data_IF_791980745043
#
_entry.id   IF_791980745043
#
_cell.length_a   1.000
_cell.length_b   1.000
_cell.length_c   1.000
_cell.angle_alpha   90.00
_cell.angle_beta   90.00
_cell.angle_gamma   90.00
#
_symmetry.space_group_name_H-M   'P 1'
#
loop_
_entity.id
_entity.type
_entity.pdbx_description
1 polymer ?
#
# COMPACT_ATOMS: atom_id res chain seq x y z
N UNK A 1 2.78 -3.52 10.86
CA UNK A 1 2.21 -4.38 11.66
C UNK A 1 2.37 -4.04 13.55
N UNK A 2 3.76 -4.12 13.68
CA UNK A 2 3.93 -3.94 15.18
C UNK A 2 3.06 -2.92 15.78
N UNK A 3 3.48 -1.71 15.23
CA UNK A 3 2.99 -0.51 15.52
C UNK A 3 1.22 -0.40 15.45
N UNK A 4 0.79 -1.27 14.66
CA UNK A 4 -0.70 -1.79 14.67
C UNK A 4 -1.36 -2.47 15.66
N UNK A 5 -0.61 -2.78 16.87
CA UNK A 5 -1.19 -3.48 18.11
C UNK A 5 -1.08 -4.89 17.53
N UNK A 6 -0.52 -5.46 16.01
CA UNK A 6 -1.09 -6.83 15.74
C UNK A 6 -0.03 -7.59 16.67
N UNK A 7 -0.74 -9.07 17.18
CA UNK A 7 -0.02 -9.87 18.27
C UNK A 7 1.49 -10.50 18.01
N UNK A 8 2.44 -10.47 18.74
CA UNK A 8 3.37 -11.12 18.22
C UNK A 8 3.16 -12.41 17.47
N UNK A 9 2.38 -13.62 17.86
CA UNK A 9 2.02 -14.45 17.53
C UNK A 9 1.80 -14.63 16.06
N UNK A 10 0.56 -13.95 15.52
CA UNK A 10 0.25 -13.59 14.93
C UNK A 10 1.12 -13.04 13.57
N UNK A 11 1.97 -11.91 14.30
CA UNK A 11 2.95 -11.69 12.99
C UNK A 11 3.59 -12.78 13.01
N UNK A 12 4.09 -13.65 13.85
CA UNK A 12 5.20 -14.71 13.16
C UNK A 12 4.15 -15.21 11.96
N UNK A 13 3.14 -16.17 11.91
CA UNK A 13 2.04 -16.93 10.94
C UNK A 13 2.20 -16.13 9.92
N UNK A 14 1.89 -14.69 10.08
CA UNK A 14 1.78 -14.15 8.47
C UNK A 14 3.01 -13.85 8.18
N UNK A 15 4.25 -14.24 8.59
CA UNK A 15 5.77 -14.15 8.09
C UNK A 15 5.95 -15.19 7.97
N UNK A 16 5.53 -16.79 8.17
CA UNK A 16 5.83 -18.34 7.97
C UNK A 16 5.00 -18.08 6.03
N UNK A 17 3.39 -18.19 6.39
CA UNK A 17 2.79 -18.11 5.35
C UNK A 17 3.40 -16.75 4.10
N UNK A 18 3.93 -16.15 4.09
CA UNK A 18 4.74 -15.22 3.17
C UNK A 18 6.03 -15.69 2.66
N UNK A 19 6.81 -16.10 3.56
CA UNK A 19 8.31 -16.34 3.44
C UNK A 19 8.53 -17.71 3.17
N UNK A 20 7.24 -18.61 3.43
CA UNK A 20 7.97 -20.32 3.04
C UNK A 20 7.29 -20.29 1.48
N UNK A 21 6.81 -19.81 0.96
CA UNK A 21 5.39 -20.23 -0.31
C UNK A 21 6.69 -20.53 -1.25
N UNK A 22 6.22 -21.58 -2.12
CA UNK A 22 6.79 -21.91 -3.04
C UNK A 22 5.39 -22.14 -3.98
N UNK A 23 5.89 -21.95 -5.77
CA UNK A 23 5.17 -22.26 -6.65
C UNK A 23 5.95 -23.38 -8.42
N UNK A 24 4.80 -23.99 -8.26
CA UNK A 24 4.86 -24.37 -9.76
C UNK A 24 4.50 -24.20 -10.56
N UNK A 25 4.86 -24.03 -12.05
CA UNK A 25 3.78 -23.13 -13.55
C UNK A 25 3.63 -24.82 -13.97
N UNK A 26 2.18 -24.77 -14.33
CA UNK A 26 1.98 -26.17 -15.27
C UNK A 26 1.96 -25.31 -17.36
N UNK A 27 2.98 -26.71 -17.69
CA UNK A 27 3.17 -26.38 -19.07
C UNK A 27 2.59 -27.68 -19.28
N UNK A 28 1.34 -27.50 -20.39
CA UNK A 28 0.86 -28.46 -20.91
C UNK A 28 -0.05 -29.30 -20.05
N UNK A 29 -0.23 -28.90 -18.61
CA UNK A 29 -0.85 -29.81 -17.72
C UNK A 29 -0.24 -30.05 -17.09
N UNK A 30 1.48 -30.20 -17.01
CA UNK A 30 2.02 -31.02 -16.28
C UNK A 30 2.64 -29.68 -15.42
N UNK A 31 2.94 -30.21 -13.99
CA UNK A 31 3.91 -29.02 -13.09
C UNK A 31 5.27 -29.21 -13.53
N UNK A 32 5.93 -27.84 -13.45
CA UNK A 32 7.34 -27.98 -13.58
C UNK A 32 7.98 -27.71 -12.22
N UNK A 33 9.31 -28.17 -11.68
CA UNK A 33 9.88 -28.10 -10.43
C UNK A 33 9.29 -26.92 -9.70
N UNK A 34 9.33 -26.96 -8.06
CA UNK A 34 8.90 -26.28 -7.51
C UNK A 34 10.22 -24.53 -7.30
N UNK A 35 9.95 -23.68 -6.76
CA UNK A 35 10.81 -22.41 -7.16
C UNK A 35 9.98 -21.95 -5.75
N UNK A 36 10.69 -20.92 -5.22
CA UNK A 36 10.30 -20.03 -4.13
C UNK A 36 10.04 -18.75 -4.76
N UNK A 37 8.55 -18.43 -3.83
CA UNK A 37 8.21 -16.85 -4.03
C UNK A 37 8.95 -15.91 -3.49
N UNK A 38 9.42 -14.99 -4.41
CA UNK A 38 10.53 -13.85 -3.25
C UNK A 38 10.01 -12.52 -3.32
N UNK A 39 9.29 -12.11 -4.19
CA UNK A 39 8.09 -11.07 -3.89
C UNK A 39 6.45 -11.42 -4.84
N UNK A 40 5.95 -10.67 -4.58
CA UNK A 40 4.09 -10.51 -4.64
C UNK A 40 3.51 -10.93 -3.41
N UNK A 41 2.15 -11.50 -3.46
CA UNK A 41 1.12 -12.31 -2.93
C UNK A 41 0.49 -13.57 -3.67
N UNK A 42 -0.02 -14.07 -3.30
CA UNK A 42 -0.64 -15.00 -4.14
C UNK A 42 -2.08 -14.64 -4.84
N UNK A 43 -1.79 -14.53 -6.03
CA UNK A 43 -3.49 -14.11 -6.82
C UNK A 43 -4.50 -15.82 -6.19
N UNK A 44 -6.05 -14.89 -5.76
CA UNK A 44 -6.75 -15.81 -5.50
C UNK A 44 -6.67 -16.81 -3.80
N UNK A 45 -5.55 -15.93 -3.19
CA UNK A 45 -5.44 -16.39 -1.97
C UNK A 45 -6.35 -15.44 -1.29
N UNK A 46 -7.22 -15.98 0.02
CA UNK A 46 -7.94 -15.25 0.34
C UNK A 46 -6.96 -14.13 2.18
N UNK A 47 -6.05 -14.39 2.62
CA UNK A 47 -5.25 -13.26 3.11
C UNK A 47 -4.58 -12.36 2.14
N UNK A 48 -4.20 -12.43 0.86
CA UNK A 48 -3.58 -11.48 -0.02
C UNK A 48 -4.20 -9.82 0.05
N UNK A 49 -5.50 -9.75 -0.34
CA UNK A 49 -6.22 -8.48 -0.35
C UNK A 49 -5.71 -7.55 1.41
N UNK A 50 -5.51 -8.43 2.11
CA UNK A 50 -5.70 -7.71 3.74
C UNK A 50 -4.23 -7.15 3.70
N UNK A 51 -3.13 -8.43 3.20
CA UNK A 51 -1.84 -8.21 3.05
C UNK A 51 -1.36 -6.68 2.65
N UNK A 52 -2.26 -7.01 1.34
CA UNK A 52 -2.08 -5.77 0.23
C UNK A 52 -2.24 -4.23 1.02
N UNK A 53 -3.93 -4.19 1.75
CA UNK A 53 -3.85 -3.02 2.87
C UNK A 53 -3.22 -2.98 3.61
N UNK A 54 -2.33 -3.50 4.68
CA UNK A 54 -1.95 -3.28 5.04
C UNK A 54 -0.35 -2.79 4.74
N UNK A 55 0.07 -2.61 3.34
CA UNK A 55 0.75 -2.24 2.66
C UNK A 55 0.56 -0.76 2.13
N UNK A 56 -0.30 -0.59 1.78
CA UNK A 56 -1.28 0.33 1.01
C UNK A 56 -1.24 1.58 2.25
N UNK A 57 -1.46 1.10 3.66
CA UNK A 57 -1.31 1.94 4.85
C UNK A 57 0.05 2.73 5.14
N UNK A 58 1.08 2.13 4.49
CA UNK A 58 1.76 3.11 4.64
C UNK A 58 1.96 4.02 3.60
N UNK A 59 1.24 4.04 2.65
CA UNK A 59 0.95 5.52 1.94
C UNK A 59 0.03 6.46 2.83
N UNK A 60 -1.18 5.90 3.53
CA UNK A 60 -1.71 7.03 4.30
C UNK A 60 -1.27 7.53 5.03
N UNK A 61 -0.42 6.47 5.69
CA UNK A 61 0.29 7.68 7.10
C UNK A 61 1.22 8.44 6.38
N UNK A 62 2.00 8.67 5.60
CA UNK A 62 2.67 9.52 4.81
C UNK A 62 1.54 10.49 4.40
N UNK A 63 0.68 10.10 3.68
CA UNK A 63 -0.12 11.62 3.02
C UNK A 63 -0.79 12.44 4.56
N UNK A 64 -0.97 11.63 5.74
CA UNK A 64 -1.39 12.23 6.72
C UNK A 64 -0.35 12.99 7.08
N UNK A 65 0.82 12.89 7.36
CA UNK A 65 2.38 12.87 7.60
C UNK A 65 2.49 14.49 7.06
N UNK A 66 2.15 14.38 5.38
CA UNK A 66 2.45 16.10 4.61
C UNK A 66 1.19 16.55 4.64
N UNK A 67 0.12 16.63 5.02
CA UNK A 67 -0.59 17.15 5.77
C UNK A 67 -0.68 18.15 7.11
N UNK A 68 -0.24 17.54 7.43
CA UNK A 68 -0.20 17.70 9.27
C UNK A 68 1.14 18.60 9.19
N UNK A 69 2.14 18.46 8.28
CA UNK A 69 3.30 19.38 8.21
C UNK A 69 2.83 20.66 7.12
N UNK A 70 1.82 20.37 6.91
CA UNK A 70 1.57 21.76 5.62
C UNK A 70 2.16 21.77 4.58
N UNK A 71 2.62 20.51 4.28
CA UNK A 71 3.28 20.52 2.87
C UNK A 71 2.90 20.31 2.22
N UNK A 72 1.19 19.51 2.40
CA UNK A 72 0.44 19.41 1.02
C UNK A 72 -0.92 20.18 1.49
N UNK A 73 -1.50 21.19 0.90
CA UNK A 73 -2.90 21.81 0.75
C UNK A 73 -4.00 20.65 0.51
N UNK A 74 -4.99 19.97 1.08
CA UNK A 74 -5.66 19.18 0.82
C UNK A 74 -6.55 19.49 -0.03
N UNK A 75 -7.64 18.88 -0.78
CA UNK A 75 -8.93 19.23 -1.92
C UNK A 75 -9.70 19.60 -0.64
N UNK A 76 -10.62 20.81 -0.57
CA UNK A 76 -12.15 20.90 0.22
C UNK A 76 -13.15 20.96 -0.78
N UNK A 77 -13.99 19.82 -0.27
CA UNK A 77 -15.51 19.49 -0.83
C UNK A 77 -16.20 19.64 -0.16
N UNK A 78 -17.67 20.22 -1.22
CA UNK A 78 -18.75 21.01 -0.31
C UNK A 78 -18.92 22.28 -0.02
N UNK A 79 -20.07 22.97 -0.08
CA UNK A 79 -20.18 24.23 0.82
C UNK A 79 -20.03 24.79 2.20
N UNK A 80 -20.56 24.75 2.74
CA UNK A 80 -20.26 25.48 4.52
C UNK A 80 -20.00 24.15 4.89
N UNK A 81 -20.39 22.49 4.81
CA UNK A 81 -20.16 21.55 5.50
C UNK A 81 -18.92 20.88 4.95
N UNK A 82 -17.47 22.00 4.21
CA UNK A 82 -16.46 20.96 3.57
C UNK A 82 -15.60 20.04 4.03
N UNK A 83 -15.39 19.10 3.98
CA UNK A 83 -14.81 17.51 3.63
C UNK A 83 -13.82 17.94 3.37
N UNK A 84 -12.29 17.64 3.92
CA UNK A 84 -10.88 17.96 3.16
C UNK A 84 -10.47 16.30 3.21
N UNK A 85 -10.33 16.41 1.77
CA UNK A 85 -9.78 14.91 1.32
C UNK A 85 -8.39 15.44 0.32
N UNK A 86 -7.37 14.57 1.37
CA UNK A 86 -5.62 14.41 0.54
C UNK A 86 -5.60 13.39 -0.26
N UNK A 87 -6.29 12.32 0.14
CA UNK A 87 -6.28 10.94 -1.19
C UNK A 87 -7.33 9.60 -0.07
N UNK A 88 -7.76 8.84 -1.34
CA UNK A 88 -8.74 8.11 -1.35
C UNK A 88 -8.14 7.08 -1.79
N UNK A 89 -8.12 5.74 -1.33
CA UNK A 89 -7.25 4.40 -1.31
C UNK A 89 -8.48 3.48 -1.79
N UNK A 90 -8.45 2.99 -3.16
CA UNK A 90 -9.10 1.64 -3.40
C UNK A 90 -8.17 0.33 -3.75
N UNK A 91 -8.48 -0.98 -4.16
CA UNK A 91 -7.69 -2.19 -3.70
C UNK A 91 -7.16 -2.12 -5.08
N UNK A 92 -7.38 -1.12 -6.00
CA UNK A 92 -6.33 -1.26 -7.69
C UNK A 92 -6.49 0.35 -7.60
N UNK A 93 -7.02 1.38 -7.14
CA UNK A 93 -6.30 2.90 -7.13
C UNK A 93 -6.20 3.53 -6.47
N UNK A 94 -5.72 4.11 -6.76
CA UNK A 94 -5.62 5.42 -5.50
C UNK A 94 -5.66 7.20 -6.17
N UNK A 95 -6.45 7.47 -5.91
CA UNK A 95 -6.64 9.05 -6.14
C UNK A 95 -6.16 9.70 -4.90
N UNK A 96 -5.29 10.90 -5.51
CA UNK A 96 -4.33 11.72 -4.59
C UNK A 96 -5.10 13.08 -5.07
N UNK A 97 -5.59 13.82 -3.90
CA UNK A 97 -6.38 15.24 -4.15
C UNK A 97 -5.16 16.08 -3.39
N UNK A 98 -5.18 17.41 -3.79
CA UNK A 98 -4.77 18.83 -3.09
C UNK A 98 -5.55 19.96 -4.51
N UNK A 99 -5.09 21.01 -3.67
CA UNK A 99 -5.57 22.82 -4.62
C UNK A 99 -4.22 22.14 -5.68
N UNK A 100 -4.56 23.48 -6.80
CA UNK A 100 -3.94 23.62 -7.96
C UNK A 100 -2.80 24.26 -7.61
N UNK A 101 -1.17 23.74 -7.57
CA UNK A 101 -0.22 24.33 -6.87
C UNK A 101 1.13 23.32 -7.68
N UNK A 102 1.90 24.04 -7.90
CA UNK A 102 2.98 23.24 -7.89
C UNK A 102 3.64 22.75 -6.78
N UNK A 103 4.07 23.63 -5.66
CA UNK A 103 4.15 22.79 -4.38
C UNK A 103 4.04 21.55 -3.93
N UNK A 104 1.88 21.46 -4.22
CA UNK A 104 1.69 20.04 -4.00
C UNK A 104 1.74 19.19 -5.05
N UNK A 105 2.19 19.48 -6.08
CA UNK A 105 2.51 18.16 -7.23
C UNK A 105 4.23 17.76 -6.44
N UNK A 106 5.16 18.43 -6.25
CA UNK A 106 6.23 18.33 -5.98
C UNK A 106 6.41 17.22 -4.85
N UNK A 107 5.21 17.69 -3.82
CA UNK A 107 5.15 17.09 -2.39
C UNK A 107 4.76 15.75 -2.65
N UNK A 108 3.95 15.56 -3.34
CA UNK A 108 2.96 13.98 -4.14
C UNK A 108 3.90 13.48 -4.86
N UNK A 109 5.14 13.73 -5.65
CA UNK A 109 6.08 13.65 -6.41
C UNK A 109 7.04 12.41 -5.28
N UNK A 110 7.40 13.90 -4.05
CA UNK A 110 8.57 12.67 -3.04
C UNK A 110 7.78 11.93 -2.54
N UNK A 111 6.48 11.89 -2.02
CA UNK A 111 5.39 11.08 -1.23
C UNK A 111 5.70 9.81 -2.23
N UNK A 112 5.37 9.57 -3.26
CA UNK A 112 5.48 8.71 -4.50
C UNK A 112 6.65 8.09 -4.19
N UNK A 113 7.93 8.86 -4.53
CA UNK A 113 8.98 8.29 -4.61
C UNK A 113 9.76 7.68 -3.24
N UNK A 114 9.22 8.42 -2.00
CA UNK A 114 9.08 7.63 -0.78
C UNK A 114 9.31 6.50 -0.50
N UNK A 115 7.21 6.25 -0.72
CA UNK A 115 6.85 5.16 -0.84
C UNK A 115 7.10 4.32 -1.48
N UNK A 116 7.46 4.14 -2.85
CA UNK A 116 8.33 3.19 -3.99
C UNK A 116 9.35 2.60 -3.08
N UNK A 117 10.08 3.66 -2.93
CA UNK A 117 11.57 3.25 -2.09
C UNK A 117 11.52 2.42 -1.08
N UNK A 118 10.29 2.77 0.07
CA UNK A 118 10.12 2.07 1.21
C UNK A 118 9.66 0.64 0.97
N UNK A 119 8.12 0.66 0.21
CA UNK A 119 7.91 -0.67 -0.17
C UNK A 119 7.83 -1.34 -0.74
N UNK A 120 8.90 -1.39 -2.35
CA UNK A 120 9.82 -1.84 -3.05
C UNK A 120 8.63 -2.50 -4.63
N UNK A 121 7.53 -1.50 -4.30
CA UNK A 121 6.65 -1.17 -5.30
C UNK A 121 6.75 -0.52 -6.38
N UNK A 122 6.49 -0.53 -7.75
CA UNK A 122 6.87 -0.14 -8.93
C UNK A 122 5.49 0.22 -9.08
#
# INVERSE_FOLDING_TARGET
MGKMSFPTLWRKWIRECVCTATASVLVNGSPTDEFPLRRGLRQGDPLSPFLFLLAAEGLNVLMEAMVARNLITEYSIGGQESVRVSHLQFADDTLLLGVKSWANVRALRAVLVLFETMSGLK
#
